data_IF_721854910314
#
_entry.id   IF_721854910314
#
_cell.length_a   1.000
_cell.length_b   1.000
_cell.length_c   1.000
_cell.angle_alpha   90.00
_cell.angle_beta   90.00
_cell.angle_gamma   90.00
#
_symmetry.space_group_name_H-M   'P 1'
#
loop_
_entity.id
_entity.type
_entity.pdbx_description
1 polymer ?
#
# COMPACT_ATOMS: atom_id res chain seq x y z
N UNK A 1 6.30 -12.91 -11.69
CA UNK A 1 6.43 -12.00 -11.98
C UNK A 1 6.40 -11.13 -10.95
N UNK A 2 7.29 -10.01 -10.09
CA UNK A 2 7.28 -8.87 -9.39
C UNK A 2 7.07 -7.50 -9.69
N UNK A 3 7.40 -7.24 -10.61
CA UNK A 3 7.61 -6.12 -11.82
C UNK A 3 7.68 -6.02 -13.21
N UNK A 4 7.80 -4.72 -14.20
CA UNK A 4 8.09 -4.45 -15.43
C UNK A 4 8.60 -3.43 -15.64
N UNK A 5 9.53 -2.69 -16.63
CA UNK A 5 9.05 -1.70 -16.60
C UNK A 5 8.40 -0.96 -17.39
N UNK A 6 7.98 0.42 -17.16
CA UNK A 6 7.32 0.80 -17.58
C UNK A 6 7.30 2.51 -18.89
N UNK A 7 7.11 2.58 -19.93
CA UNK A 7 7.21 3.44 -21.03
C UNK A 7 6.57 4.53 -20.33
N UNK A 8 7.14 5.73 -21.19
CA UNK A 8 6.73 6.86 -20.98
C UNK A 8 5.79 7.59 -22.15
N UNK A 9 4.85 7.84 -21.97
CA UNK A 9 3.22 7.89 -23.23
C UNK A 9 4.16 6.97 -23.74
N UNK A 10 4.28 5.19 -23.56
CA UNK A 10 4.54 4.22 -24.40
C UNK A 10 4.05 3.19 -23.31
N UNK A 11 4.52 2.00 -24.41
CA UNK A 11 3.98 1.00 -23.20
C UNK A 11 3.88 0.58 -22.07
N UNK A 12 2.94 0.11 -21.47
CA UNK A 12 2.54 -0.16 -20.04
C UNK A 12 3.63 -1.37 -19.77
N UNK A 13 4.24 -2.59 -20.13
CA UNK A 13 4.55 -3.25 -20.61
C UNK A 13 5.82 -2.93 -21.21
N UNK A 14 7.23 -2.04 -20.77
CA UNK A 14 8.74 -1.65 -21.33
C UNK A 14 9.80 -2.61 -21.37
N UNK A 15 10.43 -3.59 -21.88
CA UNK A 15 11.51 -4.20 -21.46
C UNK A 15 12.69 -2.65 -21.65
N UNK A 16 14.08 -3.41 -21.24
CA UNK A 16 14.35 -4.70 -21.00
C UNK A 16 14.97 -5.27 -19.24
N UNK A 17 14.84 -3.59 -18.70
CA UNK A 17 14.23 -4.40 -16.91
C UNK A 17 13.49 -4.54 -16.39
N UNK A 18 13.41 -5.48 -16.07
CA UNK A 18 11.94 -6.25 -15.31
C UNK A 18 12.50 -6.46 -13.76
N UNK A 19 11.74 -7.35 -12.89
CA UNK A 19 11.45 -7.83 -11.18
C UNK A 19 10.77 -8.73 -11.47
N UNK A 20 11.77 -10.04 -11.65
CA UNK A 20 11.09 -11.42 -11.47
C UNK A 20 12.41 -12.87 -11.42
N UNK A 21 11.35 -13.81 -11.28
CA UNK A 21 12.32 -14.94 -10.82
C UNK A 21 12.57 -15.40 -11.97
N UNK A 22 12.28 -15.68 -13.17
CA UNK A 22 12.77 -15.94 -14.45
C UNK A 22 13.93 -15.09 -15.39
N UNK A 23 14.88 -15.88 -15.93
CA UNK A 23 15.99 -14.99 -16.45
C UNK A 23 15.94 -14.70 -17.58
N UNK A 24 16.28 -13.55 -18.26
CA UNK A 24 16.06 -13.78 -19.19
C UNK A 24 17.70 -12.67 -20.09
N UNK A 25 18.17 -13.80 -21.30
CA UNK A 25 19.13 -12.93 -21.50
C UNK A 25 19.41 -11.83 -22.08
N UNK A 26 18.21 -10.83 -22.20
CA UNK A 26 17.96 -9.89 -23.01
C UNK A 26 17.86 -9.04 -21.75
N UNK A 27 17.74 -9.32 -20.24
CA UNK A 27 17.38 -8.44 -18.93
C UNK A 27 18.29 -7.45 -18.88
N UNK A 28 18.16 -6.02 -18.80
CA UNK A 28 19.40 -5.29 -18.03
C UNK A 28 19.12 -4.90 -16.84
N UNK A 29 20.59 -4.31 -16.34
CA UNK A 29 20.52 -4.28 -14.47
C UNK A 29 19.81 -2.92 -14.81
N UNK A 30 19.14 -2.48 -13.52
CA UNK A 30 18.78 -1.65 -13.10
C UNK A 30 19.17 -0.70 -12.96
N UNK A 31 19.11 0.65 -13.62
CA UNK A 31 19.72 1.90 -13.56
C UNK A 31 18.76 3.24 -12.82
N UNK A 32 19.61 4.32 -12.48
CA UNK A 32 19.07 5.99 -12.26
C UNK A 32 18.39 5.79 -13.45
N UNK A 33 17.28 6.74 -13.34
CA UNK A 33 15.96 6.84 -14.44
C UNK A 33 14.99 5.83 -14.71
N UNK A 34 15.03 4.57 -14.40
CA UNK A 34 14.17 3.34 -14.87
C UNK A 34 12.73 3.75 -14.28
N UNK A 35 11.72 3.47 -14.50
CA UNK A 35 10.42 3.13 -13.93
C UNK A 35 10.22 1.93 -14.19
N UNK A 36 9.43 1.41 -13.35
CA UNK A 36 9.31 -0.35 -13.09
C UNK A 36 7.71 -0.70 -12.47
N UNK A 37 6.96 -1.36 -12.82
CA UNK A 37 6.28 -1.86 -11.60
C UNK A 37 6.59 -2.35 -10.57
N UNK A 38 6.32 -1.86 -9.14
CA UNK A 38 6.39 -3.14 -7.59
C UNK A 38 5.00 -3.91 -7.79
N UNK A 39 4.42 -5.19 -8.13
CA UNK A 39 3.66 -5.62 -7.89
C UNK A 39 3.24 -7.06 -7.01
N UNK A 40 3.49 -7.45 -5.84
CA UNK A 40 3.43 -8.58 -5.47
C UNK A 40 2.01 -9.06 -5.03
N UNK A 41 1.41 -10.34 -5.18
CA UNK A 41 0.07 -11.02 -5.27
C UNK A 41 0.21 -11.64 -4.95
N UNK A 42 -0.91 -12.63 -4.20
CA UNK A 42 -1.35 -14.25 -3.78
C UNK A 42 -3.27 -14.17 -4.38
N UNK A 43 -3.45 -15.42 -4.76
CA UNK A 43 -4.37 -15.74 -5.57
C UNK A 43 -4.67 -17.42 -4.73
N UNK A 44 -6.22 -17.40 -4.14
CA UNK A 44 -6.61 -18.44 -3.22
C UNK A 44 -7.30 -18.91 -4.42
N UNK A 45 -7.37 -20.24 -5.56
CA UNK A 45 -8.49 -20.41 -6.19
C UNK A 45 -9.71 -20.52 -5.53
N UNK A 46 -10.98 -20.16 -6.22
CA UNK A 46 -12.25 -20.36 -6.00
C UNK A 46 -12.90 -19.43 -4.94
N UNK A 47 -11.84 -18.34 -4.35
CA UNK A 47 -11.84 -17.43 -3.13
C UNK A 47 -11.68 -16.13 -3.19
N UNK A 48 -10.44 -15.91 -3.41
CA UNK A 48 -10.08 -14.25 -3.37
C UNK A 48 -8.29 -14.35 -4.05
N UNK A 49 -8.51 -12.84 -4.25
CA UNK A 49 -7.11 -12.39 -4.74
C UNK A 49 -7.26 -10.97 -4.51
N UNK A 50 -5.49 -10.95 -4.26
CA UNK A 50 -4.84 -10.07 -3.52
C UNK A 50 -3.48 -9.14 -4.55
N UNK A 51 -3.63 -8.29 -4.96
CA UNK A 51 -2.50 -7.87 -5.88
C UNK A 51 -2.39 -6.02 -4.86
N UNK A 52 -0.78 -5.93 -4.24
CA UNK A 52 -0.94 -4.27 -4.41
C UNK A 52 0.59 -4.06 -5.60
N UNK A 53 0.01 -2.70 -5.91
CA UNK A 53 0.87 -2.55 -7.22
C UNK A 53 1.07 -1.05 -7.07
N UNK A 54 2.28 -0.65 -7.29
CA UNK A 54 2.87 0.70 -7.19
C UNK A 54 4.13 0.97 -8.42
N UNK A 55 3.89 2.10 -9.26
CA UNK A 55 4.91 2.87 -9.82
C UNK A 55 6.00 3.41 -9.40
N UNK A 56 7.00 2.60 -9.75
CA UNK A 56 8.42 3.30 -8.89
C UNK A 56 9.51 3.57 -9.57
N UNK A 57 10.52 4.35 -9.75
CA UNK A 57 11.35 4.71 -10.07
C UNK A 57 13.19 4.47 -9.56
N UNK A 58 13.72 4.29 -10.40
CA UNK A 58 14.89 3.81 -9.65
C UNK A 58 15.90 4.90 -9.59
N UNK A 59 16.32 5.19 -8.52
CA UNK A 59 17.13 6.15 -8.13
C UNK A 59 18.32 6.31 -7.30
N UNK A 60 19.30 7.37 -7.62
CA UNK A 60 20.35 6.98 -7.00
C UNK A 60 20.17 7.42 -5.10
N UNK A 61 20.90 6.62 -4.49
CA UNK A 61 20.38 6.65 -3.11
C UNK A 61 21.40 7.86 -2.24
N UNK A 62 20.99 8.96 -1.93
CA UNK A 62 21.42 9.85 -0.70
C UNK A 62 22.21 9.08 0.35
N UNK A 63 23.41 9.11 0.14
CA UNK A 63 24.53 8.90 0.98
C UNK A 63 24.83 7.59 1.42
N UNK A 64 24.97 6.94 0.24
CA UNK A 64 25.51 5.40 0.00
C UNK A 64 26.79 5.04 -0.75
N UNK A 65 27.88 4.99 -0.52
CA UNK A 65 29.12 5.01 -1.23
C UNK A 65 29.25 3.44 -0.57
N UNK A 66 29.79 2.98 -1.83
CA UNK A 66 30.98 1.82 -1.10
C UNK A 66 31.74 2.06 -2.40
N UNK A 67 33.15 1.79 -2.03
CA UNK A 67 34.54 1.44 -3.20
C UNK A 67 33.99 2.50 -4.63
N UNK A 68 33.77 3.75 -4.51
CA UNK A 68 33.48 4.38 -5.27
C UNK A 68 31.94 4.42 -6.05
N UNK A 69 31.46 3.45 -6.04
CA UNK A 69 29.89 3.20 -6.17
C UNK A 69 29.04 3.54 -5.37
N UNK A 70 27.61 3.90 -6.44
CA UNK A 70 26.51 4.10 -6.04
C UNK A 70 25.60 3.08 -5.51
N UNK A 71 24.91 3.48 -4.58
CA UNK A 71 24.01 2.95 -4.19
C UNK A 71 22.37 3.21 -5.33
N UNK A 72 21.69 2.31 -5.54
CA UNK A 72 20.54 2.90 -5.86
C UNK A 72 19.24 1.89 -4.76
N UNK A 73 18.25 3.26 -5.03
CA UNK A 73 16.92 2.92 -4.22
C UNK A 73 15.61 3.09 -5.08
N UNK A 74 14.93 2.51 -4.53
CA UNK A 74 13.58 3.09 -5.43
C UNK A 74 12.65 4.34 -4.81
N UNK A 75 12.15 4.88 -5.69
CA UNK A 75 11.07 6.32 -5.37
C UNK A 75 9.95 6.03 -5.57
N UNK A 76 8.50 6.07 -4.93
CA UNK A 76 7.30 5.93 -5.39
C UNK A 76 6.91 7.20 -6.03
N UNK A 77 5.95 6.78 -7.51
CA UNK A 77 5.60 7.16 -8.11
C UNK A 77 3.95 7.59 -7.68
N UNK A 78 3.66 6.19 -7.58
CA UNK A 78 2.19 6.03 -7.32
C UNK A 78 1.45 6.74 -5.93
N UNK A 79 0.29 7.37 -5.87
CA UNK A 79 0.05 8.09 -4.90
C UNK A 79 -0.94 7.92 -4.60
N UNK A 80 -2.10 6.50 -3.93
CA UNK A 80 -3.00 5.92 -3.58
C UNK A 80 -3.16 4.76 -2.05
N UNK A 81 -3.41 5.57 -1.37
CA UNK A 81 -3.38 5.05 0.07
C UNK A 81 -3.81 3.37 0.19
N UNK A 82 -2.94 2.20 0.78
CA UNK A 82 -3.27 1.43 0.86
C UNK A 82 -4.59 1.19 1.73
N UNK A 83 -5.41 0.50 1.66
CA UNK A 83 -6.74 -0.12 2.05
C UNK A 83 -6.67 -0.78 3.50
N UNK A 84 -6.85 0.32 4.73
CA UNK A 84 -6.08 0.18 5.87
C UNK A 84 -6.74 -0.98 6.40
N UNK A 85 -8.18 -1.51 6.38
CA UNK A 85 -9.29 -2.54 6.51
C UNK A 85 -8.29 -4.31 6.79
N UNK A 86 -7.75 -3.92 5.52
CA UNK A 86 -7.54 -4.95 5.63
C UNK A 86 -5.88 -5.60 5.57
N UNK A 87 -4.93 -4.21 6.38
CA UNK A 87 -3.53 -4.68 7.12
C UNK A 87 -3.70 -4.89 8.63
N UNK A 88 -3.53 -5.97 8.46
CA UNK A 88 -2.95 -7.00 10.02
C UNK A 88 -1.86 -6.33 10.76
N UNK A 89 -2.21 -5.04 11.46
CA UNK A 89 -0.95 -4.74 11.77
C UNK A 89 0.03 -5.44 13.13
N UNK A 90 -0.59 -6.68 13.12
CA UNK A 90 0.27 -8.18 13.70
C UNK A 90 0.96 -8.16 13.46
N UNK A 91 1.46 -8.13 11.79
CA UNK A 91 2.25 -8.91 11.36
C UNK A 91 3.18 -8.12 10.57
N UNK A 92 3.29 -6.76 11.26
CA UNK A 92 4.22 -5.35 10.76
C UNK A 92 5.25 -5.48 12.24
N UNK A 93 6.60 -5.16 11.48
CA UNK A 93 7.23 -4.62 12.35
C UNK A 93 7.08 -3.11 12.52
N UNK A 94 7.62 -2.38 13.38
CA UNK A 94 7.65 -0.63 13.84
C UNK A 94 8.07 0.00 12.35
N UNK A 95 8.74 -0.71 11.97
CA UNK A 95 9.77 -0.06 10.85
C UNK A 95 8.41 0.02 9.67
N UNK A 96 8.25 -0.68 9.43
CA UNK A 96 6.88 -1.00 8.07
C UNK A 96 5.93 -0.36 8.39
N UNK A 97 5.47 -0.55 9.75
CA UNK A 97 4.20 0.47 10.32
C UNK A 97 4.61 1.77 9.76
N UNK A 98 5.60 2.14 10.12
CA UNK A 98 6.09 3.82 9.77
C UNK A 98 6.31 3.83 8.41
N UNK A 99 6.83 3.21 7.87
CA UNK A 99 6.77 3.44 6.26
C UNK A 99 5.38 3.17 5.65
N UNK A 100 4.83 2.84 6.17
CA UNK A 100 3.21 2.82 5.38
C UNK A 100 2.36 4.29 5.65
N UNK A 101 2.61 4.58 7.22
CA UNK A 101 1.94 5.79 7.62
C UNK A 101 2.72 7.10 7.47
N UNK A 102 4.07 6.90 6.82
CA UNK A 102 4.84 8.18 6.33
C UNK A 102 4.41 7.89 4.69
N UNK A 103 3.75 6.85 4.29
CA UNK A 103 3.56 7.29 3.02
C UNK A 103 2.15 7.32 2.67
N UNK A 104 1.00 6.89 3.41
CA UNK A 104 -0.63 7.93 3.38
C UNK A 104 0.16 9.30 4.32
N UNK A 105 0.89 9.71 5.05
CA UNK A 105 0.94 11.58 4.68
C UNK A 105 1.44 12.08 3.81
N UNK A 106 2.40 11.32 3.13
CA UNK A 106 2.50 12.02 1.53
C UNK A 106 2.10 12.30 0.48
N UNK A 107 1.45 10.53 1.03
CA UNK A 107 -0.56 11.23 0.18
C UNK A 107 -1.07 12.35 0.03
N UNK A 108 -1.69 12.10 1.64
CA UNK A 108 -2.46 13.47 1.88
C UNK A 108 -1.95 14.88 1.43
N UNK A 109 -0.46 15.24 1.84
CA UNK A 109 0.44 16.60 1.49
C UNK A 109 -0.02 16.30 -0.38
N UNK A 110 0.25 15.34 -0.93
CA UNK A 110 0.04 15.84 -2.19
C UNK A 110 -1.33 16.45 -2.88
N UNK A 111 -2.13 15.60 -2.45
CA UNK A 111 -3.52 15.13 -2.89
C UNK A 111 -4.29 15.97 -2.18
N UNK A 112 -4.49 16.47 -1.02
CA UNK A 112 -5.16 17.68 -0.42
C UNK A 112 -5.05 18.95 -1.06
N UNK A 113 -4.47 19.51 -1.56
CA UNK A 113 -4.53 20.83 -1.87
C UNK A 113 -5.07 20.65 -3.81
N UNK A 114 -5.33 19.43 -4.17
CA UNK A 114 -5.96 19.07 -5.58
C UNK A 114 -7.58 19.17 -5.12
N UNK A 115 -7.88 18.89 -4.04
CA UNK A 115 -9.01 18.59 -3.56
C UNK A 115 -9.72 19.33 -2.65
N UNK A 116 -9.02 20.15 -3.10
CA UNK A 116 -9.66 21.16 -2.03
C UNK A 116 -11.08 22.05 -2.38
N UNK A 117 -11.63 21.75 -3.56
CA UNK A 117 -12.77 22.23 -4.14
C UNK A 117 -14.01 20.93 -4.20
N UNK A 118 -13.18 19.71 -3.60
CA UNK A 118 -14.08 18.71 -3.39
C UNK A 118 -14.09 18.63 -1.88
N UNK A 119 -15.00 18.47 -0.76
CA UNK A 119 -15.21 17.86 0.50
C UNK A 119 -15.16 16.65 0.56
N UNK A 120 -16.11 15.88 -0.42
CA UNK A 120 -16.37 14.33 -0.49
C UNK A 120 -15.21 13.92 -0.54
N UNK A 121 -14.31 14.03 -1.90
CA UNK A 121 -12.98 13.48 -1.81
C UNK A 121 -11.77 13.72 -1.03
N UNK A 122 -12.15 14.85 -0.51
CA UNK A 122 -11.00 15.22 0.78
C UNK A 122 -11.60 14.29 2.18
N UNK A 123 -12.48 14.49 2.32
CA UNK A 123 -13.11 13.34 3.65
C UNK A 123 -12.40 12.00 3.15
N UNK A 124 -13.27 11.75 2.27
CA UNK A 124 -12.60 10.07 1.83
C UNK A 124 -11.15 10.11 1.76
N UNK A 125 -10.14 11.31 1.44
CA UNK A 125 -8.38 10.88 1.41
C UNK A 125 -8.48 10.99 2.99
N UNK A 126 -8.71 11.89 3.77
CA UNK A 126 -8.22 11.92 5.05
C UNK A 126 -7.79 10.53 5.84
N UNK A 127 -10.07 9.95 5.68
CA UNK A 127 -10.33 8.96 6.15
C UNK A 127 -9.19 7.35 6.25
N UNK A 128 -8.96 7.44 4.60
CA UNK A 128 -7.94 6.73 4.31
C UNK A 128 -6.90 6.13 4.61
N UNK A 129 -5.67 8.25 4.71
CA UNK A 129 -4.84 8.32 5.30
C UNK A 129 -4.49 8.48 6.71
N UNK A 130 -5.49 8.32 7.22
CA UNK A 130 -5.64 8.43 8.82
C UNK A 130 -4.12 7.26 9.29
N UNK A 131 -3.62 7.96 10.51
CA UNK A 131 -2.56 7.25 10.97
C UNK A 131 -2.87 5.44 11.40
N UNK A 132 -2.26 4.80 11.03
CA UNK A 132 -2.28 3.14 12.00
C UNK A 132 -1.25 3.64 12.92
N UNK A 133 -2.08 2.78 13.95
CA UNK A 133 -1.44 2.63 15.49
C UNK A 133 -1.65 0.70 15.86
N UNK A 134 -0.99 0.13 16.19
CA UNK A 134 -1.42 -1.17 17.53
C UNK A 134 -2.22 -0.58 18.27
N UNK A 135 -3.58 -1.44 18.45
CA UNK A 135 -4.52 -1.10 19.90
C UNK A 135 -3.42 -1.43 20.61
N UNK A 136 -3.03 -0.97 21.74
CA UNK A 136 -2.35 -0.97 22.87
C UNK A 136 -3.57 -1.79 23.32
N UNK A 137 -3.24 -3.40 23.73
CA UNK A 137 -3.67 -4.20 24.68
C UNK A 137 -3.70 -2.88 26.17
N UNK A 138 -4.53 -2.50 26.42
CA UNK A 138 -4.62 -2.00 27.55
C UNK A 138 -5.31 -3.24 28.74
N UNK A 139 -3.74 -3.30 29.09
CA UNK A 139 -3.48 -4.50 30.61
C UNK A 139 -4.90 -3.87 31.53
N UNK A 140 -6.68 -4.65 31.35
CA UNK A 140 -7.20 -4.47 32.53
C UNK A 140 -6.77 -5.04 33.58
N UNK A 141 -6.59 -4.61 34.39
CA UNK A 141 -6.56 -5.21 35.62
C UNK A 141 -7.17 -6.17 35.90
N UNK A 142 -7.44 -7.16 36.59
CA UNK A 142 -8.91 -7.72 36.23
C UNK A 142 -9.55 -7.40 38.06
N UNK A 143 -10.57 -6.59 38.19
CA UNK A 143 -11.33 -6.53 39.34
C UNK A 143 -11.57 -8.28 39.44
N UNK A 144 -11.73 -8.29 40.89
CA UNK A 144 -12.45 -9.55 41.26
C UNK A 144 -13.83 -9.46 41.13
N UNK A 145 -14.05 -10.68 40.86
CA UNK A 145 -15.41 -11.55 40.59
C UNK A 145 -16.40 -10.71 41.57
N UNK A 146 -17.59 -9.85 41.83
CA UNK A 146 -18.88 -9.94 42.00
C UNK A 146 -20.01 -9.93 41.17
N UNK A 147 -20.43 -10.93 41.74
CA UNK A 147 -21.85 -11.05 40.88
C UNK A 147 -23.14 -9.66 40.96
N UNK A 148 -23.31 -9.63 39.39
CA UNK A 148 -24.96 -9.28 39.57
C UNK A 148 -25.49 -8.92 38.42
N UNK A 149 -26.51 -9.64 38.03
CA UNK A 149 -27.78 -9.93 36.77
C UNK A 149 -28.22 -8.46 36.18
N UNK A 150 -27.71 -8.09 35.15
CA UNK A 150 -28.80 -8.11 34.05
C UNK A 150 -28.02 -7.67 32.57
N UNK A 151 -29.33 -7.79 31.78
CA UNK A 151 -28.98 -8.01 30.67
C UNK A 151 -29.44 -6.59 29.77
N UNK A 152 -29.11 -5.98 28.75
CA UNK A 152 -29.67 -6.06 27.52
C UNK A 152 -29.17 -6.15 26.28
N UNK A 153 -29.51 -6.71 25.88
CA UNK A 153 -30.00 -5.83 23.64
C UNK A 153 -28.19 -5.66 23.06
N UNK A 154 -28.31 -7.14 21.79
CA UNK A 154 -27.31 -6.80 20.87
C UNK A 154 -28.02 -6.08 19.90
N UNK A 155 -27.44 -4.99 19.26
CA UNK A 155 -27.75 -4.29 18.07
C UNK A 155 -26.92 -4.94 16.62
N UNK A 156 -27.61 -5.42 16.25
CA UNK A 156 -26.62 -5.85 14.81
C UNK A 156 -26.22 -5.02 13.88
N UNK A 157 -24.79 -4.03 13.24
CA UNK A 157 -24.87 -3.33 12.70
C UNK A 157 -24.33 -4.04 11.44
N UNK A 158 -25.53 -4.43 10.26
CA UNK A 158 -25.20 -4.89 9.05
C UNK A 158 -24.75 -3.72 8.34
N UNK A 159 -23.59 -3.83 7.83
CA UNK A 159 -22.81 -2.93 6.58
C UNK A 159 -22.86 -3.71 5.30
N UNK A 160 -23.99 -2.88 4.43
CA UNK A 160 -24.19 -3.71 3.28
C UNK A 160 -22.38 -3.33 1.55
N UNK A 161 -22.34 -4.96 1.81
CA UNK A 161 -21.26 -5.58 1.14
C UNK A 161 -21.56 -3.99 -0.17
N UNK A 162 -22.35 -3.55 -0.62
CA UNK A 162 -22.27 -3.28 -1.62
C UNK A 162 -21.88 -1.76 -1.85
N UNK A 163 -21.10 -1.01 -0.59
CA UNK A 163 -20.05 -0.05 -1.19
C UNK A 163 -18.80 -0.14 -0.61
N UNK A 164 -17.84 -1.48 -0.61
CA UNK A 164 -16.78 -1.80 -0.84
C UNK A 164 -16.20 -1.65 -2.19
N UNK A 165 -17.30 -1.97 -2.74
CA UNK A 165 -16.38 -2.58 -4.50
C UNK A 165 -16.41 -1.41 -5.56
N UNK A 166 -16.05 -0.50 -5.10
CA UNK A 166 -16.35 0.58 -5.65
C UNK A 166 -14.93 1.54 -5.85
N UNK A 167 -14.27 1.60 -4.78
CA UNK A 167 -12.77 2.24 -4.68
C UNK A 167 -11.80 1.33 -4.07
N UNK A 168 -11.86 0.05 -5.00
CA UNK A 168 -9.83 -0.35 -4.60
C UNK A 168 -9.88 0.20 -6.68
N UNK A 169 -8.92 1.57 -6.27
CA UNK A 169 -8.38 1.64 -7.41
C UNK A 169 -7.10 0.08 -8.00
N UNK A 170 -8.31 -0.96 -8.63
CA UNK A 170 -7.64 -1.78 -9.06
C UNK A 170 -7.55 -0.99 -10.21
N UNK A 171 -6.53 -1.05 -11.01
CA UNK A 171 -5.58 -0.51 -11.96
C UNK A 171 -5.95 -2.07 -12.88
N UNK A 172 -7.08 -2.64 -13.41
CA UNK A 172 -7.23 -3.47 -14.42
C UNK A 172 -7.40 -2.56 -15.74
N UNK A 173 -5.97 -2.95 -16.43
CA UNK A 173 -6.15 -2.90 -17.60
C UNK A 173 -6.09 -4.25 -18.18
N UNK A 174 -7.19 -3.95 -19.35
CA UNK A 174 -8.01 -5.76 -19.46
C UNK A 174 -6.40 -6.17 -20.54
N UNK A 175 -5.87 -7.12 -20.24
CA UNK A 175 -5.46 -8.25 -21.60
C UNK A 175 -5.64 -9.78 -20.67
#
# INVERSE_FOLDING_TARGET
MSGHGIGHFLSVHEGPQRIGSAYSEYEEALADGVFLSDEPGFYKPGDFGIRIEDDIEVVLANKSTYDNKQYLRFNTITLVPYERSLIDVTLLTNIQLNTINQYHEKVAEFLEPLLKDDEAALNALRSRTAKISLLSTTTSNSPSLTTTSTSPNRASINISLSSLITFILILIHLF
#
